data_IF_952685175336
#
_entry.id   IF_952685175336
#
_cell.length_a   1.000
_cell.length_b   1.000
_cell.length_c   1.000
_cell.angle_alpha   90.00
_cell.angle_beta   90.00
_cell.angle_gamma   90.00
#
_symmetry.space_group_name_H-M   'P 1'
#
loop_
_entity.id
_entity.type
_entity.pdbx_description
1 polymer ?
#
# COMPACT_ATOMS: atom_id res chain seq x y z
N UNK A 1 -6.25 -6.61 -13.46
CA UNK A 1 -6.87 -7.18 -11.96
C UNK A 1 -8.11 -7.16 -12.48
N UNK A 2 -9.47 -6.18 -13.02
CA UNK A 2 -10.87 -6.97 -13.48
C UNK A 2 -10.42 -7.97 -14.55
N UNK A 3 -9.82 -7.51 -15.81
CA UNK A 3 -10.14 -8.66 -16.54
C UNK A 3 -9.31 -10.15 -16.19
N UNK A 4 -8.42 -9.63 -15.46
CA UNK A 4 -8.27 -11.55 -14.59
C UNK A 4 -9.42 -11.99 -13.98
N UNK A 5 -10.09 -11.50 -13.43
CA UNK A 5 -11.25 -11.48 -12.64
C UNK A 5 -11.89 -11.99 -13.44
N UNK A 6 -12.63 -11.56 -14.89
CA UNK A 6 -13.70 -11.59 -15.44
C UNK A 6 -12.96 -12.82 -16.16
N UNK A 7 -12.04 -12.63 -17.17
CA UNK A 7 -11.43 -14.14 -17.91
C UNK A 7 -11.53 -15.06 -16.80
N UNK A 8 -10.99 -15.21 -15.12
CA UNK A 8 -11.23 -16.68 -14.54
C UNK A 8 -12.51 -16.72 -13.79
N UNK A 9 -13.91 -15.66 -14.36
CA UNK A 9 -14.81 -16.41 -13.70
C UNK A 9 -14.73 -16.11 -12.68
N UNK A 10 -13.97 -15.32 -11.87
CA UNK A 10 -14.11 -15.30 -10.16
C UNK A 10 -15.31 -14.63 -9.94
N UNK A 11 -16.02 -13.60 -10.18
CA UNK A 11 -16.61 -12.79 -9.74
C UNK A 11 -17.74 -13.40 -9.29
N UNK A 12 -17.57 -14.51 -9.70
CA UNK A 12 -18.77 -15.65 -8.73
C UNK A 12 -18.29 -16.27 -7.27
N UNK A 13 -17.07 -16.20 -7.01
CA UNK A 13 -16.99 -16.49 -5.61
C UNK A 13 -16.23 -14.97 -4.56
N UNK A 14 -16.56 -14.38 -5.06
CA UNK A 14 -16.66 -12.66 -4.96
C UNK A 14 -17.72 -11.69 -3.93
N UNK A 15 -17.83 -11.61 -3.25
CA UNK A 15 -19.37 -10.70 -2.17
C UNK A 15 -18.40 -9.26 -2.15
N UNK A 16 -18.94 -8.40 -3.29
CA UNK A 16 -18.58 -7.26 -2.86
C UNK A 16 -19.45 -6.28 -2.13
N UNK A 17 -19.06 -5.17 -1.81
CA UNK A 17 -19.77 -4.33 -0.03
C UNK A 17 -20.26 -5.42 0.95
N UNK A 18 -19.46 -5.96 0.93
CA UNK A 18 -19.98 -7.00 2.09
C UNK A 18 -18.31 -7.00 3.21
N UNK A 19 -18.48 -7.07 4.58
CA UNK A 19 -17.46 -6.54 5.25
C UNK A 19 -17.82 -7.61 6.22
N UNK A 20 -16.53 -8.11 6.81
CA UNK A 20 -16.44 -9.20 7.82
C UNK A 20 -16.27 -8.13 9.07
N UNK A 21 -16.89 -8.40 10.20
CA UNK A 21 -16.80 -7.48 11.14
C UNK A 21 -16.47 -8.14 12.76
N UNK A 22 -15.79 -9.61 12.20
CA UNK A 22 -15.75 -10.69 13.96
C UNK A 22 -15.42 -12.07 12.65
N UNK A 23 -14.39 -12.47 13.42
CA UNK A 23 -14.16 -13.56 13.06
C UNK A 23 -13.35 -14.72 14.60
N UNK A 24 -14.16 -15.63 14.93
CA UNK A 24 -13.90 -16.51 15.96
C UNK A 24 -14.02 -17.68 15.57
N UNK A 25 -12.97 -18.63 15.84
CA UNK A 25 -12.75 -19.78 16.42
C UNK A 25 -13.50 -20.75 17.87
N UNK A 26 -14.52 -21.67 16.86
CA UNK A 26 -14.88 -22.50 17.65
C UNK A 26 -14.68 -23.80 17.40
N UNK A 27 -14.04 -24.44 19.00
CA UNK A 27 -13.19 -25.46 19.20
C UNK A 27 -14.15 -26.94 19.01
N UNK A 28 -15.49 -26.68 19.60
CA UNK A 28 -16.23 -27.59 19.33
C UNK A 28 -17.02 -28.28 18.09
N UNK A 29 -16.91 -27.04 17.47
CA UNK A 29 -17.16 -27.53 15.75
C UNK A 29 -15.72 -27.35 14.96
N UNK A 30 -14.67 -27.03 15.22
CA UNK A 30 -13.26 -27.06 14.93
C UNK A 30 -13.43 -26.15 13.48
N UNK A 31 -14.24 -24.88 13.40
CA UNK A 31 -14.99 -24.48 12.52
C UNK A 31 -14.25 -22.80 13.22
N UNK A 32 -14.29 -21.84 11.88
CA UNK A 32 -14.37 -19.90 12.14
C UNK A 32 -15.90 -19.97 11.91
N UNK A 33 -16.38 -19.25 13.02
CA UNK A 33 -17.61 -17.97 12.87
C UNK A 33 -17.20 -17.00 12.65
N UNK A 34 -17.97 -16.52 11.41
CA UNK A 34 -17.37 -15.45 10.68
C UNK A 34 -18.54 -14.35 10.96
N UNK A 35 -19.12 -13.39 11.39
CA UNK A 35 -19.75 -12.28 11.09
C UNK A 35 -19.48 -11.47 9.83
N UNK A 36 -20.70 -11.09 9.05
CA UNK A 36 -20.65 -10.43 7.92
C UNK A 36 -21.90 -9.59 7.93
N UNK A 37 -21.60 -8.51 7.27
CA UNK A 37 -22.57 -7.13 6.94
C UNK A 37 -22.32 -6.82 5.27
N UNK A 38 -23.45 -7.15 5.00
CA UNK A 38 -23.69 -6.40 3.67
C UNK A 38 -23.83 -4.66 3.91
N UNK A 39 -23.69 -4.00 2.77
CA UNK A 39 -23.51 -2.88 2.75
C UNK A 39 -24.32 -2.03 1.48
N UNK A 40 -25.47 -1.12 1.34
CA UNK A 40 -25.80 -0.66 0.05
C UNK A 40 -24.59 0.62 -0.78
N UNK A 41 -24.87 1.25 -1.42
CA UNK A 41 -23.52 2.35 -2.00
C UNK A 41 -23.64 3.46 -1.38
N UNK A 42 -24.28 3.79 -0.45
CA UNK A 42 -24.79 4.61 0.60
C UNK A 42 -23.78 4.22 2.20
N UNK A 43 -22.90 2.88 2.13
CA UNK A 43 -22.45 2.24 3.06
C UNK A 43 -22.96 2.29 4.28
N UNK A 44 -24.87 1.92 3.74
CA UNK A 44 -25.81 1.51 5.48
C UNK A 44 -25.43 0.02 5.16
N UNK A 45 -25.71 -0.66 6.18
CA UNK A 45 -25.90 -1.98 6.65
C UNK A 45 -27.29 -2.27 5.93
N UNK A 46 -27.16 -3.48 4.85
CA UNK A 46 -28.70 -4.02 4.42
C UNK A 46 -28.94 -5.05 5.11
N UNK A 47 -27.97 -5.98 5.33
CA UNK A 47 -27.91 -7.33 5.55
C UNK A 47 -27.43 -7.75 6.57
N UNK A 48 -26.84 -8.32 7.73
CA UNK A 48 -26.06 -9.32 8.37
C UNK A 48 -26.22 -11.06 8.85
N UNK A 49 -25.18 -11.43 8.24
CA UNK A 49 -25.22 -12.97 9.18
C UNK A 49 -23.97 -13.76 9.84
N UNK A 50 -24.30 -15.18 9.86
CA UNK A 50 -23.08 -15.36 10.12
C UNK A 50 -22.76 -16.92 9.37
N UNK A 51 -21.43 -16.43 8.64
CA UNK A 51 -20.99 -17.27 7.95
C UNK A 51 -19.88 -18.34 8.81
N UNK A 52 -19.66 -19.34 8.17
CA UNK A 52 -18.55 -20.85 8.43
C UNK A 52 -17.73 -21.25 7.67
N UNK A 53 -16.47 -21.19 8.25
CA UNK A 53 -15.51 -22.00 7.61
C UNK A 53 -14.72 -22.47 7.72
N UNK A 54 -13.98 -23.87 7.23
CA UNK A 54 -12.80 -24.61 8.09
C UNK A 54 -11.60 -23.91 8.09
N UNK A 55 -11.47 -23.33 7.02
CA UNK A 55 -9.95 -22.65 6.78
C UNK A 55 -10.65 -20.92 6.68
N UNK A 56 -9.69 -20.08 7.48
CA UNK A 56 -10.15 -18.29 7.41
C UNK A 56 -8.46 -17.79 6.41
N UNK A 57 -8.52 -17.40 5.59
CA UNK A 57 -7.25 -16.81 5.15
C UNK A 57 -7.51 -15.02 4.60
N UNK A 58 -6.76 -15.13 5.47
CA UNK A 58 -7.06 -12.92 5.68
C UNK A 58 -5.62 -12.51 4.18
N UNK A 59 -6.48 -12.22 3.83
CA UNK A 59 -5.82 -11.19 2.56
C UNK A 59 -5.94 -9.34 2.44
N UNK A 60 -6.30 -8.73 3.40
CA UNK A 60 -6.24 -7.45 3.90
C UNK A 60 -5.84 -6.09 3.46
N UNK A 61 -4.32 -6.85 3.15
CA UNK A 61 -3.52 -6.14 2.61
C UNK A 61 -2.96 -5.20 3.75
N UNK A 62 -1.93 -4.91 3.12
CA UNK A 62 -0.62 -3.96 4.20
C UNK A 62 -0.97 -2.80 4.78
N UNK A 63 -0.96 -1.89 3.67
CA UNK A 63 -1.37 -0.32 3.80
C UNK A 63 -3.03 -0.07 4.26
N UNK A 64 -3.27 -0.45 4.61
CA UNK A 64 -4.66 -0.66 5.42
C UNK A 64 -4.86 -0.72 6.83
N UNK A 65 -3.91 -1.18 8.01
CA UNK A 65 -4.18 -1.71 9.52
C UNK A 65 -4.93 -0.84 10.39
N UNK A 66 -5.43 0.39 9.96
CA UNK A 66 -6.16 1.31 10.46
C UNK A 66 -7.57 1.17 10.64
N UNK A 67 -8.32 1.25 11.63
CA UNK A 67 -10.02 1.76 11.19
C UNK A 67 -10.16 2.83 10.79
N UNK A 68 -11.25 3.02 9.36
CA UNK A 68 -10.97 3.90 8.57
C UNK A 68 -9.41 4.09 7.64
N UNK A 69 -9.42 2.81 6.68
CA UNK A 69 -7.79 2.95 6.28
C UNK A 69 -7.18 4.24 6.01
N UNK A 70 -7.76 5.49 6.07
CA UNK A 70 -7.37 7.12 6.06
C UNK A 70 -7.96 7.81 6.94
N UNK A 71 -7.56 8.90 7.38
CA UNK A 71 -7.39 9.63 8.26
C UNK A 71 -7.43 11.27 7.87
N UNK A 72 -8.14 12.07 8.04
CA UNK A 72 -7.76 13.76 7.99
C UNK A 72 -7.00 14.22 8.65
N UNK A 73 -5.67 14.95 8.41
CA UNK A 73 -4.74 15.11 9.12
C UNK A 73 -5.47 16.17 9.89
N UNK A 74 -4.89 16.48 11.43
CA UNK A 74 -5.33 17.10 12.16
C UNK A 74 -4.85 17.82 12.11
N UNK A 75 -5.53 18.98 11.62
CA UNK A 75 -5.09 20.80 10.98
C UNK A 75 -6.44 21.16 11.69
N UNK A 76 -6.35 22.29 12.55
CA UNK A 76 -7.52 23.16 12.84
C UNK A 76 -7.88 23.79 11.67
N UNK A 77 -9.47 23.59 11.52
CA UNK A 77 -10.40 24.56 10.32
C UNK A 77 -10.09 24.09 8.74
N UNK A 78 -9.25 22.76 9.16
CA UNK A 78 -9.49 21.63 7.67
C UNK A 78 -11.13 21.41 7.09
N UNK A 79 -11.58 21.10 8.32
CA UNK A 79 -13.18 20.92 7.93
C UNK A 79 -13.97 22.22 7.37
N UNK A 80 -13.82 22.98 7.67
CA UNK A 80 -14.40 24.81 7.43
C UNK A 80 -13.55 25.24 6.70
N UNK A 81 -12.98 24.79 5.93
CA UNK A 81 -12.40 25.32 4.58
C UNK A 81 -13.20 25.96 3.35
N UNK A 82 -13.24 27.02 2.73
CA UNK A 82 -14.15 27.19 1.80
C UNK A 82 -13.92 26.68 0.56
N UNK A 83 -12.44 26.02 0.17
CA UNK A 83 -11.83 25.60 -0.78
C UNK A 83 -12.87 23.83 -0.57
N UNK A 84 -12.38 23.71 -1.88
CA UNK A 84 -12.97 21.50 -2.09
C UNK A 84 -11.66 20.72 -1.35
N UNK A 85 -12.24 20.15 -0.27
CA UNK A 85 -11.29 18.89 0.18
C UNK A 85 -11.56 17.38 -0.47
N UNK A 86 -10.44 16.93 -0.67
CA UNK A 86 -9.82 15.29 -0.72
C UNK A 86 -9.31 14.85 -0.29
N UNK A 87 -8.90 13.93 -0.55
CA UNK A 87 -8.02 12.65 0.26
C UNK A 87 -7.76 11.65 -0.52
N UNK A 88 -6.42 11.54 -0.57
CA UNK A 88 -5.83 11.00 -1.99
C UNK A 88 -6.62 9.24 -1.88
N UNK A 89 -6.77 8.54 -0.67
CA UNK A 89 -7.51 7.33 -0.51
C UNK A 89 -9.00 7.37 -0.28
N UNK A 90 -9.53 8.65 -0.92
CA UNK A 90 -11.48 9.00 -1.22
C UNK A 90 -11.05 10.12 -2.76
N UNK A 91 -10.64 9.98 -3.27
CA UNK A 91 -10.66 11.16 -4.65
C UNK A 91 -12.01 10.95 -5.09
N UNK A 92 -12.45 12.12 -5.89
CA UNK A 92 -13.90 12.36 -6.72
C UNK A 92 -13.36 12.32 -7.98
N UNK A 93 -13.92 10.86 -8.69
CA UNK A 93 -13.39 11.07 -10.57
C UNK A 93 -14.27 12.45 -11.39
N UNK A 94 -13.80 13.03 -12.13
CA UNK A 94 -14.53 13.91 -12.66
C UNK A 94 -14.42 15.26 -12.68
N UNK A 95 -13.18 15.20 -11.20
CA UNK A 95 -13.42 16.75 -11.07
C UNK A 95 -12.83 17.06 -11.75
N UNK A 96 -12.65 18.57 -12.49
CA UNK A 96 -11.56 19.27 -13.21
C UNK A 96 -10.41 20.30 -12.69
N UNK A 97 -9.62 19.85 -12.41
CA UNK A 97 -8.25 20.97 -11.70
C UNK A 97 -7.84 21.93 -12.68
N UNK A 98 -7.66 21.99 -13.91
CA UNK A 98 -7.34 23.11 -14.77
C UNK A 98 -7.84 23.76 -14.70
N UNK A 99 -6.57 25.21 -14.36
CA UNK A 99 -6.80 26.65 -14.03
C UNK A 99 -6.90 26.84 -12.22
N UNK A 100 -7.43 25.93 -11.74
CA UNK A 100 -7.82 26.01 -10.44
C UNK A 100 -6.31 26.05 -9.27
N UNK A 101 -6.23 26.87 -8.07
CA UNK A 101 -4.91 27.06 -7.06
C UNK A 101 -5.01 25.67 -6.17
N UNK A 102 -4.55 24.55 -6.17
CA UNK A 102 -4.30 23.64 -5.39
C UNK A 102 -2.89 23.26 -4.21
N UNK A 103 -3.80 23.39 -3.20
CA UNK A 103 -3.13 22.77 -2.32
C UNK A 103 -2.66 20.79 -2.11
N UNK A 104 -1.82 20.75 -2.05
CA UNK A 104 -0.81 19.19 -1.74
C UNK A 104 -0.65 19.13 0.17
N UNK A 105 -1.30 18.60 0.78
CA UNK A 105 -0.65 18.22 2.04
C UNK A 105 0.32 16.75 2.12
N UNK A 106 1.42 16.80 2.47
CA UNK A 106 2.30 15.83 2.73
C UNK A 106 3.18 15.30 1.73
N UNK A 107 4.41 15.24 2.32
CA UNK A 107 5.52 14.71 0.98
C UNK A 107 5.89 13.80 0.71
N UNK A 108 4.79 12.75 1.37
CA UNK A 108 5.44 10.84 1.16
C UNK A 108 4.74 10.80 0.35
N UNK A 109 4.71 9.05 -0.50
CA UNK A 109 4.68 8.90 -1.74
C UNK A 109 3.36 9.31 -2.47
N UNK A 110 2.62 9.15 -1.41
CA UNK A 110 1.04 9.77 -2.19
C UNK A 110 1.02 11.34 -2.73
N UNK A 111 1.54 11.95 -1.60
CA UNK A 111 1.98 13.39 -1.88
C UNK A 111 3.06 13.83 -3.08
N UNK A 112 3.37 13.20 -3.45
CA UNK A 112 4.81 13.56 -4.64
C UNK A 112 4.11 13.37 -5.78
N UNK A 113 3.41 11.26 -5.76
CA UNK A 113 2.99 11.25 -7.14
C UNK A 113 1.62 12.32 -7.13
N UNK A 114 0.82 12.97 -6.14
CA UNK A 114 -0.52 13.77 -6.37
C UNK A 114 0.07 15.21 -6.97
N UNK A 115 1.12 15.54 -6.33
CA UNK A 115 2.37 16.94 -7.38
C UNK A 115 2.49 16.75 -8.44
N UNK A 116 3.12 15.70 -8.96
CA UNK A 116 3.58 15.36 -10.39
C UNK A 116 2.46 15.15 -11.43
N UNK A 117 1.04 14.63 -10.57
CA UNK A 117 0.40 14.45 -11.60
C UNK A 117 -0.87 15.98 -11.80
N UNK A 118 -1.09 16.65 -10.73
CA UNK A 118 -1.93 17.97 -11.13
C UNK A 118 -0.52 19.37 -11.26
N UNK A 119 0.22 19.53 -11.35
CA UNK A 119 1.17 20.54 -11.23
C UNK A 119 0.94 21.24 -12.95
N UNK A 120 1.06 20.19 -14.05
CA UNK A 120 0.57 20.88 -15.15
C UNK A 120 -0.84 21.28 -15.58
N UNK A 121 -1.72 20.99 -14.85
CA UNK A 121 -3.18 21.29 -15.28
C UNK A 121 -3.55 22.75 -13.99
N UNK A 122 -3.06 22.70 -12.93
CA UNK A 122 -3.21 23.55 -11.69
C UNK A 122 -2.78 24.60 -12.25
N UNK A 123 -3.15 26.24 -12.31
CA UNK A 123 -2.83 27.54 -12.25
C UNK A 123 -1.52 27.39 -11.20
N UNK A 124 -1.70 27.12 -10.11
CA UNK A 124 -0.31 26.91 -8.87
C UNK A 124 -0.55 26.04 -8.26
N UNK A 125 0.18 25.53 -7.28
CA UNK A 125 0.40 24.49 -6.66
C UNK A 125 1.39 24.75 -5.26
N UNK A 126 0.90 24.59 -4.09
CA UNK A 126 1.46 24.70 -2.89
C UNK A 126 1.28 23.27 -2.26
N UNK A 127 2.23 22.74 -1.49
CA UNK A 127 3.01 21.76 -1.27
C UNK A 127 3.70 22.29 0.33
N UNK A 128 3.40 21.75 1.11
CA UNK A 128 3.59 21.47 2.96
C UNK A 128 4.32 20.11 2.72
N UNK A 129 5.72 20.53 2.69
CA UNK A 129 6.94 19.29 3.14
C UNK A 129 7.29 19.18 4.56
N UNK A 130 6.62 18.36 5.22
CA UNK A 130 6.91 18.15 6.57
C UNK A 130 8.41 17.45 6.94
N UNK A 131 7.84 15.97 6.21
CA UNK A 131 9.46 15.59 6.48
C UNK A 131 9.81 15.53 5.02
N UNK A 132 10.90 15.83 4.89
CA UNK A 132 11.93 15.84 3.01
C UNK A 132 11.65 13.95 2.57
N UNK A 133 11.33 13.88 1.45
CA UNK A 133 11.97 12.12 1.05
C UNK A 133 12.60 12.12 0.18
N UNK A 134 13.51 11.15 0.27
CA UNK A 134 14.22 11.02 -1.03
C UNK A 134 13.69 10.23 -2.37
N UNK A 135 14.66 11.28 -3.40
CA UNK A 135 13.29 10.68 -4.48
C UNK A 135 14.72 9.87 -5.69
N UNK A 136 14.73 8.16 -5.68
CA UNK A 136 15.55 7.84 -6.46
C UNK A 136 15.01 7.08 -7.79
N UNK A 137 15.77 6.76 -8.50
CA UNK A 137 15.57 6.40 -9.87
C UNK A 137 14.22 5.29 -9.70
N UNK A 138 13.49 5.13 -10.91
CA UNK A 138 12.43 4.42 -11.05
C UNK A 138 13.24 2.78 -10.98
N UNK A 139 11.70 1.91 -11.12
CA UNK A 139 12.17 0.68 -10.67
C UNK A 139 12.11 0.15 -12.48
N UNK A 140 12.69 -1.11 -12.62
CA UNK A 140 12.93 -1.61 -13.46
C UNK A 140 13.24 -0.97 -14.79
N UNK A 141 14.16 0.14 -14.50
CA UNK A 141 14.49 0.53 -15.69
C UNK A 141 14.42 0.45 -17.23
N UNK A 142 15.37 -0.76 -16.94
CA UNK A 142 15.87 -1.75 -18.54
C UNK A 142 14.91 -2.22 -18.58
N UNK A 143 13.82 -2.32 -18.52
CA UNK A 143 12.65 -3.23 -18.53
C UNK A 143 11.44 -1.83 -19.26
N UNK A 144 11.76 -1.17 -19.20
CA UNK A 144 10.46 0.16 -19.09
C UNK A 144 11.45 1.08 -20.54
N UNK A 145 10.52 1.81 -21.46
CA UNK A 145 11.14 2.19 -22.36
C UNK A 145 11.30 3.93 -21.89
N UNK A 146 12.63 4.15 -22.36
CA UNK A 146 12.59 5.63 -22.49
C UNK A 146 12.01 6.93 -22.74
N UNK A 147 10.64 6.81 -23.54
CA UNK A 147 9.80 7.43 -23.87
C UNK A 147 8.79 7.09 -23.48
N UNK A 148 8.33 6.31 -22.73
CA UNK A 148 6.79 5.45 -22.78
C UNK A 148 6.58 5.09 -21.89
N UNK A 149 7.48 4.85 -20.22
CA UNK A 149 6.95 4.44 -19.51
C UNK A 149 6.58 2.94 -19.59
N UNK A 150 5.52 2.23 -18.70
CA UNK A 150 5.46 0.75 -18.61
C UNK A 150 4.47 1.02 -20.04
N UNK A 151 4.98 0.56 -21.03
CA UNK A 151 5.15 0.29 -22.56
C UNK A 151 4.00 -1.51 -22.77
N UNK A 152 2.95 -1.58 -23.24
CA UNK A 152 2.39 -2.45 -23.89
C UNK A 152 3.22 -3.80 -24.44
N UNK A 153 3.32 -5.07 -24.31
CA UNK A 153 4.01 -5.74 -24.80
C UNK A 153 3.73 -5.97 -26.43
N UNK A 154 4.62 -6.19 -27.15
CA UNK A 154 3.99 -6.30 -28.71
C UNK A 154 3.39 -7.51 -28.90
N UNK A 155 2.74 -7.72 -30.12
CA UNK A 155 1.99 -9.17 -30.00
C UNK A 155 3.05 -10.27 -30.58
N UNK A 156 4.16 -9.63 -30.99
CA UNK A 156 5.17 -10.71 -31.55
C UNK A 156 5.76 -11.02 -30.15
N UNK A 157 5.81 -10.21 -29.03
CA UNK A 157 6.60 -10.82 -27.90
C UNK A 157 5.47 -11.63 -26.71
N UNK A 158 4.27 -11.47 -26.99
CA UNK A 158 2.94 -11.99 -26.44
C UNK A 158 2.77 -13.60 -27.02
N UNK A 159 3.39 -13.77 -28.61
CA UNK A 159 3.29 -15.20 -28.90
C UNK A 159 4.28 -15.86 -28.97
N UNK A 160 5.27 -14.87 -28.97
CA UNK A 160 6.67 -15.87 -28.25
C UNK A 160 6.41 -16.28 -26.88
N UNK A 161 6.06 -15.89 -26.12
CA UNK A 161 5.69 -16.08 -24.80
C UNK A 161 4.70 -17.18 -24.25
N UNK A 162 3.61 -16.98 -25.48
CA UNK A 162 2.53 -18.07 -25.76
C UNK A 162 3.55 -19.76 -26.01
N UNK A 163 3.98 -19.40 -26.93
CA UNK A 163 4.85 -20.57 -27.63
C UNK A 163 5.80 -21.15 -26.77
N UNK A 164 6.42 -20.39 -25.89
CA UNK A 164 7.79 -20.91 -25.34
C UNK A 164 7.67 -20.11 -24.05
N UNK A 165 6.78 -21.44 -22.79
CA UNK A 165 6.87 -21.07 -21.42
C UNK A 165 7.65 -20.72 -20.37
N UNK A 166 9.36 -21.41 -21.13
CA UNK A 166 10.39 -21.03 -20.52
C UNK A 166 11.09 -19.86 -20.64
N UNK A 167 11.12 -18.93 -21.86
CA UNK A 167 11.66 -17.57 -22.24
C UNK A 167 10.43 -16.64 -21.40
N UNK A 168 9.39 -17.04 -21.21
CA UNK A 168 8.34 -16.10 -20.49
C UNK A 168 8.64 -16.02 -19.09
N UNK A 169 9.28 -17.28 -18.43
CA UNK A 169 9.40 -17.47 -17.48
C UNK A 169 10.85 -16.88 -16.95
N UNK A 170 11.69 -16.88 -18.26
CA UNK A 170 13.22 -16.83 -17.76
C UNK A 170 13.10 -14.97 -17.58
N UNK A 171 12.18 -14.13 -18.48
CA UNK A 171 12.00 -12.95 -18.81
C UNK A 171 11.57 -12.32 -17.36
N UNK A 172 10.54 -12.81 -16.81
CA UNK A 172 9.88 -12.79 -15.46
C UNK A 172 11.22 -12.43 -14.40
N UNK A 173 12.02 -13.76 -14.27
CA UNK A 173 12.74 -13.78 -13.28
C UNK A 173 13.98 -12.73 -13.38
N UNK A 174 14.03 -12.19 -14.75
CA UNK A 174 15.59 -11.17 -14.80
C UNK A 174 14.63 -9.67 -14.37
N UNK A 175 13.36 -9.51 -14.73
CA UNK A 175 12.14 -8.44 -13.89
C UNK A 175 12.24 -8.72 -12.13
N UNK A 176 12.36 -9.75 -11.82
CA UNK A 176 12.05 -10.17 -10.45
C UNK A 176 13.40 -9.98 -9.87
N UNK A 177 14.98 -10.37 -9.92
CA UNK A 177 15.83 -9.98 -9.74
C UNK A 177 16.64 -8.92 -9.68
N UNK A 178 15.85 -7.76 -10.55
CA UNK A 178 16.28 -6.30 -10.37
C UNK A 178 15.60 -6.20 -9.51
N UNK A 179 14.21 -6.13 -9.16
CA UNK A 179 13.64 -5.83 -8.49
C UNK A 179 13.95 -6.17 -6.90
N UNK A 180 14.32 -7.39 -6.59
CA UNK A 180 15.06 -7.74 -5.58
C UNK A 180 16.11 -7.53 -4.66
N UNK A 181 16.83 -7.31 -5.63
CA UNK A 181 18.55 -6.68 -5.66
C UNK A 181 18.31 -5.34 -4.38
N UNK A 182 17.70 -4.50 -4.44
CA UNK A 182 17.28 -3.47 -3.78
C UNK A 182 17.31 -3.36 -2.09
N UNK A 183 16.86 -4.84 -1.89
CA UNK A 183 16.66 -5.48 -0.38
C UNK A 183 18.07 -4.50 0.35
N UNK A 184 18.89 -4.57 -0.22
CA UNK A 184 20.72 -4.22 -0.24
C UNK A 184 20.82 -2.45 0.32
N UNK A 185 19.94 -1.74 -0.06
CA UNK A 185 19.34 -0.67 0.23
C UNK A 185 19.03 -0.16 1.18
N UNK A 186 17.98 -1.13 1.56
CA UNK A 186 17.32 -0.92 3.00
C UNK A 186 18.67 -1.34 4.36
N UNK A 187 19.43 -1.88 3.83
CA UNK A 187 20.49 -2.32 4.96
C UNK A 187 20.97 -1.03 5.14
N UNK A 188 21.34 -0.69 6.79
CA UNK A 188 22.34 0.06 7.41
C UNK A 188 23.84 0.06 7.35
N UNK A 189 24.33 1.10 6.95
CA UNK A 189 26.03 0.96 7.03
C UNK A 189 26.46 -0.08 5.88
N UNK A 190 25.24 -0.31 4.90
CA UNK A 190 26.56 -0.79 3.50
C UNK A 190 26.98 -0.34 2.60
N UNK A 191 27.63 -0.54 1.96
CA UNK A 191 28.18 -0.35 0.78
C UNK A 191 26.69 0.94 -0.01
N UNK A 192 25.87 -0.06 -0.75
CA UNK A 192 24.94 -0.14 -1.40
C UNK A 192 24.00 1.01 -1.23
N UNK A 193 23.76 1.01 0.52
CA UNK A 193 22.74 2.24 1.20
C UNK A 193 23.13 3.24 0.85
N UNK A 194 24.99 3.84 1.02
CA UNK A 194 25.71 4.33 0.52
C UNK A 194 25.90 5.08 -0.76
N UNK A 195 26.31 4.28 -1.18
CA UNK A 195 25.81 4.99 -2.62
C UNK A 195 25.10 4.70 -3.12
N UNK A 196 23.76 4.14 -2.96
CA UNK A 196 22.31 5.06 -3.24
C UNK A 196 21.70 6.08 -2.60
N UNK A 197 22.29 6.26 -1.72
CA UNK A 197 22.18 7.66 -1.14
C UNK A 197 22.81 8.81 -1.55
N UNK A 198 24.05 8.67 -2.02
CA UNK A 198 25.27 9.51 -2.91
C UNK A 198 24.63 10.02 -4.31
N UNK A 199 23.85 8.70 -5.27
CA UNK A 199 23.19 9.01 -6.17
C UNK A 199 22.21 9.95 -6.25
N UNK A 200 20.99 9.38 -5.01
CA UNK A 200 19.63 10.09 -4.64
C UNK A 200 20.25 11.83 -4.43
N UNK A 201 20.91 11.26 -3.76
CA UNK A 201 21.21 13.10 -3.41
C UNK A 201 22.13 14.45 -4.83
N UNK A 202 22.54 13.33 -5.54
CA UNK A 202 23.44 14.30 -6.42
C UNK A 202 22.67 14.53 -7.33
N UNK A 203 21.15 13.37 -7.63
CA UNK A 203 20.35 13.38 -8.82
C UNK A 203 19.02 14.73 -8.23
N UNK A 204 18.75 14.68 -6.76
CA UNK A 204 17.48 15.61 -6.43
C UNK A 204 18.72 17.22 -6.55
N UNK A 205 20.19 17.20 -6.37
CA UNK A 205 20.99 18.82 -6.22
C UNK A 205 20.49 18.95 -7.84
N UNK A 206 20.83 18.29 -8.60
CA UNK A 206 21.17 18.27 -9.61
C UNK A 206 19.75 19.41 -10.19
N UNK A 207 18.93 18.23 -10.42
CA UNK A 207 17.59 18.54 -10.89
C UNK A 207 16.84 20.27 -9.91
N UNK A 208 17.45 20.26 -8.55
CA UNK A 208 16.99 21.61 -8.00
C UNK A 208 18.31 22.69 -8.63
N UNK A 209 18.75 22.82 -9.69
CA UNK A 209 19.93 23.77 -10.46
C UNK A 209 20.26 24.21 -9.13
N UNK A 210 20.29 26.08 -9.41
CA UNK A 210 20.86 26.65 -8.09
C UNK A 210 20.15 27.27 -7.10
N UNK A 211 18.84 26.35 -7.00
CA UNK A 211 17.97 26.76 -5.75
C UNK A 211 18.37 26.46 -4.79
N UNK A 212 19.26 27.27 -3.97
CA UNK A 212 19.81 26.65 -1.99
C UNK A 212 18.70 26.61 -1.50
N UNK A 213 18.00 27.28 -1.38
CA UNK A 213 16.34 27.75 -0.72
C UNK A 213 15.79 26.06 -1.01
N UNK A 214 15.28 25.71 -2.00
CA UNK A 214 14.59 24.30 -2.02
C UNK A 214 15.61 22.97 -1.51
N UNK A 215 17.20 23.23 -1.80
CA UNK A 215 17.63 22.26 -1.72
C UNK A 215 18.31 21.77 -0.48
N UNK A 216 18.21 23.43 0.60
CA UNK A 216 18.13 23.03 1.79
C UNK A 216 16.59 22.46 2.68
N UNK A 217 15.82 22.66 2.30
CA UNK A 217 14.39 22.14 2.06
C UNK A 217 14.21 20.95 2.38
N UNK A 218 14.28 20.47 1.21
CA UNK A 218 13.36 19.30 0.24
C UNK A 218 14.38 18.52 0.01
N UNK A 219 15.99 18.12 0.51
CA UNK A 219 16.60 17.39 0.33
C UNK A 219 17.06 16.52 1.62
N UNK A 220 16.63 15.47 2.21
CA UNK A 220 16.54 14.91 3.11
C UNK A 220 18.05 14.98 3.67
N UNK A 221 18.31 15.46 5.24
CA UNK A 221 19.84 15.18 6.12
C UNK A 221 19.80 14.03 6.30
N UNK A 222 19.16 12.91 7.05
CA UNK A 222 19.14 12.05 7.20
C UNK A 222 18.79 10.63 6.94
N UNK A 223 18.78 9.38 7.00
CA UNK A 223 18.03 8.46 6.25
C UNK A 223 16.98 7.61 7.72
N UNK A 224 16.90 8.53 8.84
CA UNK A 224 16.08 7.78 9.62
C UNK A 224 14.99 8.58 10.38
N UNK A 225 14.08 7.84 10.05
CA UNK A 225 12.78 8.39 9.92
C UNK A 225 12.17 8.56 11.42
N UNK A 226 12.64 9.69 12.12
CA UNK A 226 12.03 9.95 13.43
C UNK A 226 12.20 11.29 13.88
N UNK A 227 11.59 12.35 13.22
CA UNK A 227 12.04 13.78 13.22
C UNK A 227 10.34 13.82 14.12
N UNK A 228 10.12 14.19 15.39
CA UNK A 228 8.86 14.58 16.30
C UNK A 228 8.02 15.62 15.25
N UNK A 229 6.66 15.76 15.58
CA UNK A 229 6.01 17.19 14.92
C UNK A 229 6.91 18.29 15.85
N UNK A 230 7.14 19.07 15.28
CA UNK A 230 7.23 20.48 15.60
C UNK A 230 6.42 20.93 14.39
N UNK A 231 5.28 22.10 15.40
CA UNK A 231 4.22 22.83 14.67
C UNK A 231 5.13 24.37 14.31
N UNK A 232 5.12 24.11 12.90
CA UNK A 232 5.59 25.62 12.20
C UNK A 232 4.78 26.23 11.75
N UNK A 233 4.56 27.02 12.79
CA UNK A 233 3.17 28.20 11.99
C UNK A 233 4.20 29.66 11.36
N UNK A 234 4.14 29.06 10.11
CA UNK A 234 4.90 29.77 9.08
C UNK A 234 2.58 30.69 8.95
N UNK A 235 2.81 31.81 9.19
CA UNK A 235 2.19 32.68 8.91
C UNK A 235 1.55 33.49 7.38
N UNK A 236 2.11 32.41 6.72
CA UNK A 236 1.42 32.55 5.47
C UNK A 236 0.07 31.57 5.29
N UNK A 237 -0.48 32.41 4.90
CA UNK A 237 -2.20 32.23 3.95
C UNK A 237 -2.23 32.48 2.90
N UNK A 238 -2.39 31.17 1.99
CA UNK A 238 -2.44 31.10 1.11
C UNK A 238 -4.07 30.70 0.20
N UNK A 239 -4.55 31.40 -0.68
CA UNK A 239 -6.14 31.16 -1.10
C UNK A 239 -5.77 30.20 -2.10
N UNK A 240 -6.83 28.98 -2.05
CA UNK A 240 -6.66 28.04 -3.10
C UNK A 240 -8.19 27.37 -3.33
N UNK A 241 -8.77 26.63 -4.27
CA UNK A 241 -9.86 26.55 -4.84
C UNK A 241 -10.00 24.92 -3.90
N UNK A 242 -8.54 24.34 -3.94
CA UNK A 242 -8.99 22.51 -3.71
C UNK A 242 -7.75 22.06 -2.69
N UNK A 243 -7.61 21.96 -1.80
CA UNK A 243 -7.09 20.85 -0.63
C UNK A 243 -7.11 19.61 -0.84
N UNK A 244 -5.64 19.12 -0.55
CA UNK A 244 -5.49 17.63 -1.12
C UNK A 244 -4.55 16.82 -0.17
N UNK A 245 -5.43 16.24 0.79
CA UNK A 245 -4.69 15.93 1.77
C UNK A 245 -4.15 14.39 1.47
N UNK A 246 -2.75 14.19 1.07
CA UNK A 246 -2.32 12.60 0.37
C UNK A 246 -1.53 12.18 1.87
N UNK A 247 -2.30 11.86 2.80
CA UNK A 247 -1.71 11.33 4.32
C UNK A 247 -1.80 9.85 3.88
N UNK A 248 -0.70 9.12 4.74
CA UNK A 248 0.16 8.09 4.62
C UNK A 248 -1.07 7.08 5.41
N UNK A 249 -0.71 5.90 5.20
CA UNK A 249 -1.72 4.36 5.39
C UNK A 249 -0.96 4.13 6.81
N UNK A 250 -2.24 3.44 7.50
CA UNK A 250 -1.62 2.25 8.79
C UNK A 250 -1.33 1.24 8.67
N UNK A 251 -0.37 1.08 9.01
CA UNK A 251 0.77 -0.58 9.02
C UNK A 251 1.55 -1.09 10.66
N UNK A 252 0.20 -0.83 11.16
CA UNK A 252 0.32 -1.86 12.24
C UNK A 252 0.08 -2.95 12.59
N UNK A 253 -0.52 -3.82 11.70
CA UNK A 253 -0.65 -5.02 11.58
C UNK A 253 -1.72 -5.10 11.86
N UNK A 254 -1.97 -4.93 12.68
CA UNK A 254 -3.28 -5.04 13.96
C UNK A 254 -4.85 -5.05 13.04
N UNK A 255 -5.27 -6.46 13.25
CA UNK A 255 -6.65 -6.91 12.60
C UNK A 255 -7.48 -5.71 12.24
N UNK A 256 -8.35 -5.49 11.03
CA UNK A 256 -9.54 -4.71 11.18
C UNK A 256 -10.70 -5.15 11.89
N UNK A 257 -10.88 -6.14 12.42
CA UNK A 257 -11.92 -6.93 12.98
C UNK A 257 -11.31 -7.73 14.09
N UNK A 258 -12.43 -8.00 15.16
CA UNK A 258 -11.99 -9.13 16.01
C UNK A 258 -11.50 -10.38 15.65
N UNK A 259 -10.85 -10.71 15.75
CA UNK A 259 -10.24 -12.46 15.84
C UNK A 259 -9.59 -12.63 16.85
N UNK A 260 -10.63 -13.57 17.32
CA UNK A 260 -10.80 -13.94 18.36
C UNK A 260 -10.21 -15.90 18.11
N UNK A 261 -9.11 -15.86 18.67
CA UNK A 261 -8.34 -17.22 19.27
C UNK A 261 -9.06 -18.42 20.12
N UNK A 262 -8.36 -19.01 20.66
CA UNK A 262 -8.29 -20.37 21.31
C UNK A 262 -8.99 -19.57 22.80
N UNK A 263 -8.38 -19.12 23.53
CA UNK A 263 -8.32 -18.34 24.66
C UNK A 263 -9.47 -17.38 24.49
N UNK A 264 -10.12 -17.22 23.63
CA UNK A 264 -11.48 -16.30 23.61
C UNK A 264 -10.33 -14.49 23.35
N UNK A 265 -9.64 -14.46 23.18
CA UNK A 265 -8.94 -13.13 23.09
C UNK A 265 -8.85 -12.61 21.75
N UNK A 266 -8.88 -11.64 21.59
CA UNK A 266 -8.67 -10.80 20.57
C UNK A 266 -7.01 -10.61 20.39
N UNK A 267 -6.49 -11.04 18.96
CA UNK A 267 -4.97 -11.16 18.39
C UNK A 267 -4.63 -9.47 18.47
N UNK A 268 -5.68 -8.73 18.01
CA UNK A 268 -5.30 -7.15 18.16
C UNK A 268 -4.84 -6.44 19.36
N UNK A 269 -5.68 -7.38 20.23
CA UNK A 269 -4.56 -7.21 21.93
C UNK A 269 -3.25 -7.14 21.79
N UNK A 270 -2.94 -8.56 21.26
CA UNK A 270 -1.28 -8.84 21.60
C UNK A 270 -0.72 -8.38 20.58
N UNK A 271 -0.93 -7.80 19.29
CA UNK A 271 -0.09 -7.28 18.54
C UNK A 271 -0.15 -5.71 18.84
N UNK A 272 -1.01 -4.84 19.84
CA UNK A 272 -0.66 -3.76 19.94
C UNK A 272 1.09 -3.30 20.20
N UNK A 273 1.60 -4.22 20.93
CA UNK A 273 2.86 -3.94 21.10
C UNK A 273 3.80 -4.88 20.09
N UNK A 274 3.62 -6.11 19.89
CA UNK A 274 4.61 -6.76 19.20
C UNK A 274 3.56 -7.56 18.18
N UNK A 275 3.11 -7.23 16.75
CA UNK A 275 2.97 -8.33 15.90
C UNK A 275 3.90 -9.17 15.74
N UNK A 276 3.05 -10.86 16.27
CA UNK A 276 3.66 -11.93 15.82
C UNK A 276 3.25 -12.93 14.78
N UNK A 277 4.35 -13.20 14.18
CA UNK A 277 3.48 -14.25 13.13
C UNK A 277 4.74 -15.93 13.07
N UNK A 278 4.20 -16.55 12.74
CA UNK A 278 4.63 -17.90 12.70
C UNK A 278 4.80 -18.34 11.19
N UNK A 279 6.43 -18.11 10.94
CA UNK A 279 7.11 -17.59 8.93
C UNK A 279 6.29 -16.80 8.41
N UNK A 280 5.74 -15.90 9.06
CA UNK A 280 5.10 -14.57 8.19
C UNK A 280 3.66 -14.94 7.99
N UNK A 281 2.96 -16.34 7.60
CA UNK A 281 1.95 -16.84 7.49
C UNK A 281 0.75 -17.51 8.34
N UNK A 282 1.02 -17.25 9.42
CA UNK A 282 0.01 -17.73 10.74
C UNK A 282 0.54 -17.28 11.84
N UNK A 283 -0.29 -17.39 12.74
CA UNK A 283 -0.08 -16.74 14.19
C UNK A 283 -0.55 -18.01 15.30
N UNK A 284 0.04 -18.13 16.64
CA UNK A 284 0.21 -19.29 17.59
C UNK A 284 -1.04 -18.85 18.24
N UNK A 285 -1.74 -20.26 18.44
CA UNK A 285 -3.17 -20.28 18.99
C UNK A 285 -4.14 -19.80 18.32
N UNK A 286 -3.98 -19.78 16.81
CA UNK A 286 -4.85 -19.21 15.64
C UNK A 286 -5.10 -20.25 15.12
N UNK A 287 -5.75 -21.41 14.89
CA UNK A 287 -5.85 -22.53 14.63
C UNK A 287 -6.20 -22.11 12.93
N UNK A 288 -5.84 -22.96 11.72
CA UNK A 288 -6.58 -22.72 10.45
C UNK A 288 -6.98 -21.35 10.02
N UNK A 289 -5.97 -20.43 10.87
CA UNK A 289 -5.88 -18.50 10.38
C UNK A 289 -4.64 -18.49 9.33
N UNK A 290 -4.81 -18.33 8.08
CA UNK A 290 -3.55 -18.20 7.39
C UNK A 290 -3.92 -16.51 6.92
N UNK A 291 -2.54 -15.64 6.88
CA UNK A 291 -2.30 -14.46 6.13
C UNK A 291 -1.62 -14.16 5.18
N UNK A 292 -1.71 -13.28 4.26
CA UNK A 292 -0.97 -12.69 2.90
C UNK A 292 0.18 -11.34 3.45
N UNK A 293 0.88 -11.40 3.23
CA UNK A 293 1.86 -10.48 3.94
C UNK A 293 1.75 -9.55 4.52
N UNK A 294 1.50 -10.29 5.89
CA UNK A 294 1.45 -9.69 7.61
C UNK A 294 2.64 -10.06 8.26
N UNK A 295 2.76 -9.29 9.79
CA UNK A 295 4.23 -9.19 9.90
C UNK A 295 5.32 -10.21 9.49
N UNK A 296 6.43 -9.94 9.81
CA UNK A 296 7.61 -10.58 8.80
C UNK A 296 7.24 -10.71 7.53
N UNK A 297 6.42 -10.87 6.81
CA UNK A 297 6.66 -11.31 5.47
C UNK A 297 7.76 -10.08 4.86
N UNK A 298 8.10 -10.34 3.67
CA UNK A 298 8.85 -9.77 3.21
C UNK A 298 8.16 -8.64 2.05
N UNK A 299 7.41 -7.63 2.79
CA UNK A 299 6.52 -6.76 2.20
C UNK A 299 7.26 -5.44 2.42
N UNK A 300 7.53 -4.86 1.11
CA UNK A 300 8.15 -3.83 0.33
C UNK A 300 10.21 -3.95 0.45
N UNK A 301 10.37 -5.22 0.13
CA UNK A 301 11.56 -5.83 -0.08
C UNK A 301 11.92 -5.82 -1.06
N UNK A 302 11.03 -6.00 -2.15
CA UNK A 302 10.80 -6.83 -3.84
C UNK A 302 9.24 -6.87 -4.58
N UNK A 303 9.41 -7.67 -5.49
CA UNK A 303 8.01 -8.11 -5.78
C UNK A 303 7.15 -8.58 -5.04
N UNK A 304 5.94 -8.09 -4.36
CA UNK A 304 4.57 -9.00 -4.19
C UNK A 304 4.01 -10.05 -4.61
N UNK A 305 4.13 -10.22 -5.82
CA UNK A 305 3.75 -11.21 -6.28
C UNK A 305 3.74 -12.39 -6.70
N UNK A 306 5.21 -12.86 -6.08
CA UNK A 306 6.33 -13.85 -6.16
C UNK A 306 5.98 -14.83 -4.60
N UNK A 307 5.77 -13.58 -3.78
CA UNK A 307 5.45 -14.43 -2.00
C UNK A 307 4.14 -14.24 -2.05
N UNK A 308 3.01 -13.65 -2.81
CA UNK A 308 1.88 -14.17 -2.49
C UNK A 308 1.91 -15.46 -3.37
N UNK A 309 2.43 -15.73 -4.17
CA UNK A 309 1.80 -17.33 -4.85
C UNK A 309 2.34 -18.17 -3.98
N UNK A 310 3.71 -18.08 -3.83
CA UNK A 310 4.49 -18.85 -2.94
C UNK A 310 3.59 -19.61 -1.47
N UNK A 311 2.97 -18.50 -1.05
CA UNK A 311 2.09 -18.20 0.09
C UNK A 311 0.98 -19.57 -0.21
N UNK A 312 -0.11 -18.38 -1.32
CA UNK A 312 -1.03 -19.64 -1.70
C UNK A 312 -0.99 -20.90 -2.52
N UNK A 313 0.49 -21.27 -2.74
CA UNK A 313 0.58 -22.46 -2.87
C UNK A 313 1.17 -23.38 -1.73
N UNK A 314 1.51 -22.71 -0.66
CA UNK A 314 2.15 -23.26 0.60
C UNK A 314 0.67 -23.67 1.45
N UNK A 315 -0.48 -22.64 1.24
CA UNK A 315 -1.77 -23.07 2.29
C UNK A 315 -2.51 -23.98 1.29
N UNK A 316 -2.29 -24.42 -0.25
CA UNK A 316 -2.92 -25.56 -0.75
C UNK A 316 -2.43 -26.53 -0.33
N UNK A 317 -0.99 -26.40 -0.02
CA UNK A 317 -0.35 -28.20 0.16
C UNK A 317 -1.24 -28.51 2.07
N UNK A 318 -0.77 -27.60 3.00
CA UNK A 318 -1.61 -27.57 4.18
C UNK A 318 -2.86 -28.14 3.99
N UNK A 319 -3.75 -27.41 3.29
CA UNK A 319 -5.16 -27.53 3.39
C UNK A 319 -5.42 -29.16 2.68
N UNK A 320 -4.53 -29.43 1.57
CA UNK A 320 -4.92 -30.72 1.33
C UNK A 320 -4.10 -32.12 2.40
N UNK A 321 -3.12 -31.57 2.57
CA UNK A 321 -2.49 -32.47 3.73
C UNK A 321 -3.46 -32.67 4.94
N UNK A 322 -4.11 -31.91 5.14
CA UNK A 322 -5.50 -32.23 6.51
C UNK A 322 -6.86 -32.18 5.84
N UNK A 323 -6.91 -32.63 4.86
CA UNK A 323 -8.11 -33.39 3.78
C UNK A 323 -7.98 -34.93 3.85
N UNK A 324 -6.53 -35.34 3.82
CA UNK A 324 -6.74 -36.48 3.99
C UNK A 324 -6.27 -37.43 5.04
#
# INVERSE_FOLDING_TARGET
MRDIVDEGGMMRYIRLRTKVTRAEWHEDRSKWMVRVEERDEDKKVVREWDDECDFLLNGNGVLNYVYNAWKWPDIPGLMSSKGRLFHTAKYEEGFDLKGKGVAVIVSGSSGVQTVTAVYKDASRVYTWVRIPTWITAGFGGKFVRPDRGNSEYTEEQKEEWRRDPEKYREYRKMIEDELNRRFRFALRNSKESDESNAFAYNEMTTKLGINQYLKEKIIPKNFNADVPCQETAYGIEVDVDVIICATSFGTSFRPRFPIINLDKVDIATHWKKNPESYIAISVSNVPNYFMYSDPYSPVAQGSLLQPQTLFTNHFLQIIRKMRK
#
